data_IF_857489011991
#
_entry.id   IF_857489011991
#
_cell.length_a   1.000
_cell.length_b   1.000
_cell.length_c   1.000
_cell.angle_alpha   90.00
_cell.angle_beta   90.00
_cell.angle_gamma   90.00
#
_symmetry.space_group_name_H-M   'P 1'
#
loop_
_entity.id
_entity.type
_entity.pdbx_description
1 polymer ?
#
# COMPACT_ATOMS: atom_id res chain seq x y z
N UNK A 1 -1.69 -5.00 2.56
CA UNK A 1 -0.91 -3.72 2.82
C UNK A 1 0.12 -4.65 2.00
N UNK A 2 0.66 -4.30 0.89
CA UNK A 2 2.09 -4.38 0.15
C UNK A 2 3.38 -4.38 0.47
N UNK A 3 4.02 -5.06 0.00
CA UNK A 3 5.59 -5.07 0.61
C UNK A 3 6.19 -5.42 -0.88
N UNK A 4 7.51 -4.50 -1.26
CA UNK A 4 8.30 -4.67 -1.95
C UNK A 4 9.68 -5.87 -1.81
N UNK A 5 10.22 -6.00 -2.80
CA UNK A 5 11.06 -7.25 -2.87
C UNK A 5 12.25 -6.95 -1.96
N UNK A 6 12.39 -6.20 -1.01
CA UNK A 6 13.31 -6.05 -0.01
C UNK A 6 12.45 -5.59 1.38
N UNK A 7 11.18 -5.83 1.36
CA UNK A 7 10.17 -6.05 2.42
C UNK A 7 10.00 -4.33 2.92
N UNK A 8 10.18 -3.63 1.97
CA UNK A 8 9.58 -2.20 2.33
C UNK A 8 8.06 -2.42 1.87
N UNK A 9 7.27 -1.67 3.12
CA UNK A 9 6.29 -1.10 3.16
C UNK A 9 5.41 -0.25 1.88
N UNK A 10 4.46 -0.61 0.70
CA UNK A 10 4.44 0.57 0.11
C UNK A 10 2.69 0.31 0.59
N UNK A 11 2.58 1.58 0.73
CA UNK A 11 1.33 1.95 0.62
C UNK A 11 0.57 2.62 -0.49
N UNK A 12 -0.82 1.78 -1.01
CA UNK A 12 -1.60 1.95 -2.01
C UNK A 12 -2.79 2.82 -1.68
N UNK A 13 -2.25 3.79 -2.71
CA UNK A 13 -2.96 4.93 -2.21
C UNK A 13 -4.54 4.76 -3.12
N UNK A 14 -4.55 4.47 -4.12
CA UNK A 14 -5.81 4.47 -4.68
C UNK A 14 -5.48 2.81 -4.94
N UNK A 15 -6.81 2.07 -4.43
CA UNK A 15 -7.45 0.72 -5.04
C UNK A 15 -8.55 0.81 -5.42
N UNK A 16 -8.63 0.84 -6.89
CA UNK A 16 -11.01 0.23 -7.28
C UNK A 16 -10.85 -1.24 -7.28
N UNK A 17 -11.94 -1.54 -6.50
CA UNK A 17 -12.35 -2.89 -6.77
C UNK A 17 -13.60 -3.24 -7.36
N UNK A 18 -13.28 -4.31 -8.24
CA UNK A 18 -14.97 -4.29 -8.90
C UNK A 18 -14.64 -5.95 -9.03
N UNK A 19 -15.89 -6.15 -8.86
CA UNK A 19 -16.16 -7.39 -9.11
C UNK A 19 -15.39 -8.30 -7.69
N UNK A 20 -14.67 -8.99 -8.17
CA UNK A 20 -13.52 -9.91 -7.67
C UNK A 20 -11.97 -9.76 -7.93
N UNK A 21 -11.68 -7.95 -8.45
CA UNK A 21 -10.42 -7.67 -8.74
C UNK A 21 -9.58 -6.51 -8.32
N UNK A 22 -8.93 -6.31 -7.69
CA UNK A 22 -8.23 -5.13 -6.64
C UNK A 22 -7.02 -4.73 -8.16
N UNK A 23 -7.62 -3.59 -8.67
CA UNK A 23 -6.64 -2.84 -9.33
C UNK A 23 -6.02 -1.70 -9.08
N UNK A 24 -4.84 -2.07 -8.48
CA UNK A 24 -3.37 -1.29 -7.94
C UNK A 24 -3.35 0.12 -9.12
N UNK A 25 -4.15 1.22 -8.99
CA UNK A 25 -4.11 2.76 -9.13
C UNK A 25 -2.96 3.14 -9.39
N UNK A 26 -2.55 3.52 -8.07
CA UNK A 26 -1.25 4.05 -7.27
C UNK A 26 -0.48 2.97 -6.22
N UNK A 27 0.47 2.80 -6.14
CA UNK A 27 1.37 2.14 -4.92
C UNK A 27 2.47 2.75 -5.05
N UNK A 28 2.63 3.80 -3.54
CA UNK A 28 4.44 4.43 -3.66
C UNK A 28 4.92 3.64 -1.49
N UNK A 29 6.01 4.23 -1.89
CA UNK A 29 6.38 3.86 -0.10
C UNK A 29 6.14 4.69 0.67
N UNK A 30 5.62 4.15 1.82
CA UNK A 30 5.23 4.78 3.16
C UNK A 30 6.05 5.70 3.43
N UNK A 31 5.16 6.83 4.10
CA UNK A 31 6.03 8.06 4.81
C UNK A 31 6.13 7.32 5.76
N UNK A 32 7.24 7.83 6.97
CA UNK A 32 7.73 7.55 8.48
C UNK A 32 6.28 7.50 9.27
N UNK A 33 5.22 8.99 8.85
CA UNK A 33 4.14 9.07 9.74
C UNK A 33 3.08 7.97 9.36
N UNK A 34 3.08 7.15 8.33
CA UNK A 34 2.09 6.41 7.99
C UNK A 34 2.33 5.56 8.69
N UNK A 35 3.87 4.85 8.46
CA UNK A 35 4.00 3.81 8.73
C UNK A 35 3.89 3.30 10.45
N UNK A 36 4.25 4.61 10.88
CA UNK A 36 3.90 4.48 12.58
C UNK A 36 2.13 4.76 12.69
N UNK A 37 1.28 4.52 12.15
CA UNK A 37 -0.31 4.79 12.07
C UNK A 37 -0.82 3.48 11.79
N UNK A 38 -0.04 2.62 11.13
CA UNK A 38 -0.52 1.60 10.35
C UNK A 38 0.38 0.10 11.08
N UNK A 39 1.19 0.62 11.80
CA UNK A 39 2.34 -0.14 12.03
C UNK A 39 2.09 -0.53 13.74
N UNK A 40 0.97 0.32 14.20
CA UNK A 40 0.92 0.27 15.94
C UNK A 40 -0.18 -1.16 15.77
#
# INVERSE_FOLDING_TARGET
MGLDIRWNLLYVVYIEQENDTIRIISARKATRQEREYYES
#
